data_IF_001431749019
#
_entry.id   IF_001431749019
#
_cell.length_a   1.000
_cell.length_b   1.000
_cell.length_c   1.000
_cell.angle_alpha   90.00
_cell.angle_beta   90.00
_cell.angle_gamma   90.00
#
_symmetry.space_group_name_H-M   'P 1'
#
loop_
_entity.id
_entity.type
_entity.pdbx_description
1 polymer ?
#
# COMPACT_ATOMS: atom_id res chain seq x y z
N UNK A 1 35.92 21.50 -24.19
CA UNK A 1 34.49 22.39 -23.60
C UNK A 1 32.98 21.47 -24.00
N UNK A 2 33.08 21.40 -25.28
CA UNK A 2 31.44 21.04 -25.93
C UNK A 2 31.18 19.72 -25.74
N UNK A 3 32.09 18.29 -25.77
CA UNK A 3 32.82 17.12 -25.07
C UNK A 3 31.87 16.98 -23.87
N UNK A 4 32.54 17.42 -22.68
CA UNK A 4 32.09 17.26 -21.81
C UNK A 4 30.86 18.10 -21.18
N UNK A 5 30.35 19.31 -21.64
CA UNK A 5 29.01 19.42 -21.58
C UNK A 5 27.65 18.22 -21.92
N UNK A 6 28.48 17.52 -23.10
CA UNK A 6 27.70 16.69 -24.05
C UNK A 6 27.79 15.22 -23.22
N UNK A 7 28.72 14.77 -22.32
CA UNK A 7 28.51 13.82 -21.11
C UNK A 7 28.42 14.39 -20.10
N UNK A 8 27.82 15.58 -19.29
CA UNK A 8 27.09 15.51 -18.11
C UNK A 8 25.52 15.79 -18.62
N UNK A 9 25.45 16.04 -20.13
CA UNK A 9 23.66 16.30 -20.22
C UNK A 9 23.37 14.53 -20.68
N UNK A 10 24.01 13.83 -20.92
CA UNK A 10 24.01 12.40 -21.61
C UNK A 10 23.91 11.71 -19.98
N UNK A 11 24.95 11.59 -19.35
CA UNK A 11 24.64 11.41 -17.72
C UNK A 11 23.36 11.31 -17.10
N UNK A 12 22.87 12.66 -17.31
CA UNK A 12 21.87 13.47 -16.35
C UNK A 12 20.86 12.33 -17.24
N UNK A 13 20.53 12.67 -18.06
CA UNK A 13 19.29 12.17 -19.10
C UNK A 13 19.40 10.52 -19.06
N UNK A 14 19.97 9.79 -18.74
CA UNK A 14 20.27 8.35 -18.40
C UNK A 14 20.20 7.70 -17.31
N UNK A 15 20.61 9.04 -16.31
CA UNK A 15 20.43 9.08 -14.74
C UNK A 15 18.93 9.09 -14.42
N UNK A 16 18.15 10.01 -15.27
CA UNK A 16 16.78 10.37 -15.20
C UNK A 16 16.02 9.19 -15.40
N UNK A 17 16.16 8.71 -16.93
CA UNK A 17 15.64 7.64 -17.24
C UNK A 17 16.07 6.03 -15.95
N UNK A 18 16.93 6.18 -15.64
CA UNK A 18 17.06 4.72 -14.98
C UNK A 18 16.12 4.91 -13.68
N UNK A 19 15.75 6.18 -12.85
CA UNK A 19 15.61 6.11 -11.59
C UNK A 19 13.87 6.28 -12.30
N UNK A 20 13.47 7.10 -13.28
CA UNK A 20 12.00 6.51 -13.78
C UNK A 20 11.62 4.72 -13.17
N UNK A 21 12.16 3.71 -14.45
CA UNK A 21 12.36 2.66 -14.55
C UNK A 21 12.50 1.94 -13.29
N UNK A 22 13.11 1.98 -12.36
CA UNK A 22 12.87 1.63 -10.59
C UNK A 22 12.14 2.17 -10.17
N UNK A 23 11.31 3.38 -9.91
CA UNK A 23 10.35 3.59 -9.25
C UNK A 23 8.79 2.59 -10.26
N UNK A 24 8.76 2.59 -11.26
CA UNK A 24 7.43 1.76 -12.25
C UNK A 24 7.73 0.38 -11.48
N UNK A 25 8.79 0.17 -12.05
CA UNK A 25 8.79 -1.09 -11.41
C UNK A 25 8.33 -1.43 -9.64
N UNK A 26 9.09 -0.31 -9.09
CA UNK A 26 8.54 -0.38 -7.64
C UNK A 26 7.46 -0.58 -7.18
N UNK A 27 6.19 0.62 -7.85
CA UNK A 27 5.22 0.84 -7.77
C UNK A 27 4.30 -0.50 -8.37
N UNK A 28 4.47 -1.24 -9.41
CA UNK A 28 4.26 -2.93 -10.11
C UNK A 28 3.99 -3.40 -9.00
N UNK A 29 5.64 -3.98 -8.46
CA UNK A 29 5.35 -4.75 -7.35
C UNK A 29 5.29 -4.50 -6.05
N UNK A 30 5.27 -3.40 -5.47
CA UNK A 30 4.06 -2.70 -4.33
C UNK A 30 2.73 -2.40 -4.50
N UNK A 31 2.29 -2.55 -5.99
CA UNK A 31 0.39 -3.08 -6.23
C UNK A 31 0.42 -4.66 -6.16
N UNK A 32 0.77 -5.55 -6.35
CA UNK A 32 0.97 -6.94 -6.24
C UNK A 32 1.41 -7.29 -4.89
N UNK A 33 1.99 -6.60 -4.27
CA UNK A 33 2.12 -6.61 -2.69
C UNK A 33 0.53 -6.63 -2.27
N UNK A 34 0.10 -5.57 -2.33
CA UNK A 34 -1.61 -4.86 -1.73
C UNK A 34 -2.60 -5.74 -2.44
N UNK A 35 -2.46 -6.23 -3.53
CA UNK A 35 -3.11 -7.24 -4.66
C UNK A 35 -3.15 -8.39 -3.96
N UNK A 36 -1.93 -8.68 -3.26
CA UNK A 36 -1.67 -10.53 -2.57
C UNK A 36 -2.55 -10.04 -0.67
N UNK A 37 -1.91 -9.17 -0.41
CA UNK A 37 -2.53 -8.84 0.79
C UNK A 37 -3.99 -8.80 1.13
N UNK A 38 -4.79 -8.31 -0.08
CA UNK A 38 -6.10 -8.47 -0.15
C UNK A 38 -6.74 -9.47 -0.53
N UNK A 39 -6.12 -10.72 -1.60
CA UNK A 39 -6.45 -11.85 -1.53
C UNK A 39 -5.73 -13.17 -0.56
N UNK A 40 -5.01 -12.74 0.08
CA UNK A 40 -5.20 -13.34 2.26
C UNK A 40 -5.87 -13.40 2.27
N UNK A 41 -6.13 -11.49 2.55
CA UNK A 41 -7.05 -11.39 3.58
C UNK A 41 -8.69 -12.28 3.01
N UNK A 42 -9.28 -12.05 1.93
CA UNK A 42 -10.26 -12.67 1.79
C UNK A 42 -10.21 -14.47 1.72
N UNK A 43 -8.99 -15.34 1.63
CA UNK A 43 -8.78 -16.58 1.63
C UNK A 43 -8.91 -17.02 3.58
N UNK A 44 -8.19 -16.22 3.81
CA UNK A 44 -7.95 -16.45 5.56
C UNK A 44 -9.29 -16.29 5.98
N UNK A 45 -10.60 -15.38 5.35
CA UNK A 45 -11.41 -15.17 5.64
C UNK A 45 -11.62 -15.56 7.45
N UNK A 46 -10.70 -14.64 8.22
CA UNK A 46 -10.35 -14.49 9.77
C UNK A 46 -10.93 -13.46 9.91
N UNK A 47 -11.77 -13.62 11.27
CA UNK A 47 -12.09 -12.58 12.32
C UNK A 47 -11.41 -11.64 12.39
N UNK A 48 -11.39 -10.20 12.52
CA UNK A 48 -10.66 -9.21 13.16
C UNK A 48 -9.44 -9.82 12.93
N UNK A 49 -9.21 -9.96 11.47
CA UNK A 49 -7.69 -9.62 11.18
C UNK A 49 -8.05 -8.80 9.59
N UNK A 50 -8.39 -8.15 9.40
CA UNK A 50 -9.06 -6.61 8.57
C UNK A 50 -7.52 -5.63 8.42
N UNK A 51 -7.12 -5.58 9.76
CA UNK A 51 -6.47 -4.53 10.11
C UNK A 51 -4.96 -5.13 10.07
N UNK A 52 -4.79 -6.16 10.11
CA UNK A 52 -3.67 -6.67 9.82
C UNK A 52 -3.29 -6.83 8.85
N UNK A 53 -4.28 -7.26 7.95
CA UNK A 53 -3.99 -7.51 5.90
C UNK A 53 -3.70 -5.85 5.77
N UNK A 54 -4.08 -4.70 6.17
CA UNK A 54 -3.96 -3.35 5.59
C UNK A 54 -2.59 -3.25 6.16
N UNK A 55 -2.27 -3.44 6.99
CA UNK A 55 -0.66 -3.11 7.59
C UNK A 55 0.03 -3.52 6.75
N UNK A 56 -0.27 -5.17 6.72
CA UNK A 56 0.74 -6.33 5.72
C UNK A 56 1.10 -5.81 4.33
N UNK A 57 -0.27 -5.75 3.64
CA UNK A 57 -0.06 -4.88 2.43
C UNK A 57 0.79 -3.78 1.92
N UNK A 58 0.75 -2.72 3.26
CA UNK A 58 1.23 -1.49 2.90
C UNK A 58 2.54 -1.57 3.32
N UNK A 59 3.29 -2.29 4.42
CA UNK A 59 4.40 -3.03 4.75
C UNK A 59 5.71 -3.52 3.92
N UNK A 60 4.73 -4.20 3.13
CA UNK A 60 5.33 -5.20 1.88
C UNK A 60 5.38 -4.33 1.06
N UNK A 61 4.67 -3.63 0.18
CA UNK A 61 4.94 -2.61 -0.51
C UNK A 61 5.80 -1.38 -0.46
N UNK A 62 5.56 -0.78 0.87
CA UNK A 62 7.08 0.41 1.21
C UNK A 62 8.50 -0.29 1.45
N UNK A 63 8.43 -2.02 1.55
CA UNK A 63 9.48 -2.14 1.81
C UNK A 63 10.22 -2.37 0.24
N UNK A 64 9.39 -1.99 -1.24
CA UNK A 64 9.83 -1.78 -2.57
C UNK A 64 10.70 -0.48 -3.39
N UNK A 65 10.69 0.31 -1.84
CA UNK A 65 10.77 1.93 -2.29
C UNK A 65 9.73 2.53 -2.57
N UNK A 66 10.16 3.84 -3.05
CA UNK A 66 9.26 5.11 -2.87
C UNK A 66 7.97 5.12 -3.86
N UNK A 67 8.17 3.86 -5.20
CA UNK A 67 7.53 3.53 -5.69
C UNK A 67 5.95 2.54 -5.39
N UNK A 68 7.03 1.57 -4.18
CA UNK A 68 5.79 0.70 -3.72
C UNK A 68 5.05 1.42 -2.45
N UNK A 69 5.75 2.62 -1.68
CA UNK A 69 5.08 3.94 -1.15
C UNK A 69 3.95 4.80 -1.60
N UNK A 70 4.02 4.97 -2.76
CA UNK A 70 3.18 5.84 -3.93
C UNK A 70 1.89 4.40 -3.91
N UNK A 71 2.48 3.47 -4.37
CA UNK A 71 1.69 2.52 -4.52
C UNK A 71 0.64 2.37 -3.63
N UNK A 72 0.84 1.98 -2.68
CA UNK A 72 0.39 1.71 -1.32
C UNK A 72 -0.68 2.79 -0.88
N UNK A 73 -0.25 4.19 -1.38
CA UNK A 73 -1.08 5.18 -0.68
C UNK A 73 -2.33 4.91 -2.04
N UNK A 74 -1.95 5.18 -2.96
CA UNK A 74 -3.31 5.29 -3.97
C UNK A 74 -4.04 4.29 -3.92
N UNK A 75 -3.44 2.89 -3.64
CA UNK A 75 -4.05 2.06 -3.58
C UNK A 75 -5.18 1.63 -2.46
N UNK A 76 -4.68 2.41 -1.05
CA UNK A 76 -5.04 2.43 0.17
C UNK A 76 -6.53 3.25 0.15
N UNK A 77 -6.45 4.67 -0.66
CA UNK A 77 -7.24 5.33 -0.68
C UNK A 77 -8.34 5.58 -1.25
N UNK A 78 -7.91 4.88 -2.89
CA UNK A 78 -9.20 3.98 -3.46
C UNK A 78 -9.78 3.13 -3.02
N UNK A 79 -9.66 2.43 -2.32
CA UNK A 79 -10.06 1.72 -1.36
C UNK A 79 -10.98 1.83 -0.22
N UNK A 80 -10.83 3.23 0.60
CA UNK A 80 -11.98 3.99 1.54
C UNK A 80 -12.73 4.56 0.65
N UNK A 81 -12.66 5.24 -0.81
CA UNK A 81 -13.37 5.77 -1.52
C UNK A 81 -14.33 4.94 -1.99
N UNK A 82 -14.08 3.26 -2.26
CA UNK A 82 -15.23 2.46 -2.50
C UNK A 82 -15.82 2.28 -1.40
N UNK A 83 -15.02 1.97 -0.33
CA UNK A 83 -15.76 1.50 0.74
C UNK A 83 -16.68 2.72 1.14
N UNK A 84 -16.30 3.85 1.78
CA UNK A 84 -17.31 5.14 1.69
C UNK A 84 -18.42 4.75 1.37
N UNK A 85 -18.73 4.96 0.18
CA UNK A 85 -19.84 4.85 -1.28
C UNK A 85 -20.62 3.61 -0.75
N UNK A 86 -19.70 2.32 -0.69
CA UNK A 86 -20.65 1.03 -0.51
C UNK A 86 -21.77 1.21 0.89
N UNK A 87 -20.80 1.90 2.40
CA UNK A 87 -21.49 1.92 3.22
C UNK A 87 -22.22 2.85 3.39
N UNK A 88 -22.60 4.02 2.54
CA UNK A 88 -23.47 4.80 2.07
C UNK A 88 -24.67 4.52 1.73
N UNK A 89 -24.91 3.39 0.76
CA UNK A 89 -25.91 2.69 0.20
C UNK A 89 -26.16 1.83 1.40
N UNK A 90 -25.39 1.16 2.36
CA UNK A 90 -25.67 0.07 3.03
C UNK A 90 -26.39 0.16 4.07
N UNK A 91 -25.92 1.52 4.82
CA UNK A 91 -26.13 1.83 5.99
C UNK A 91 -26.44 3.56 6.50
N UNK A 92 -26.52 3.83 5.13
CA UNK A 92 -27.01 5.60 5.73
C UNK A 92 -25.86 6.23 5.96
N UNK A 93 -26.38 7.43 7.00
CA UNK A 93 -25.15 8.36 7.30
C UNK A 93 -24.87 8.10 8.71
N UNK A 94 -24.81 6.58 9.61
CA UNK A 94 -24.72 6.18 10.90
C UNK A 94 -23.62 6.41 11.24
N UNK A 95 -22.56 7.38 11.03
CA UNK A 95 -21.25 7.40 11.48
C UNK A 95 -20.60 6.43 11.75
N UNK A 96 -21.21 5.03 11.27
CA UNK A 96 -20.55 3.56 11.50
C UNK A 96 -19.10 3.52 10.63
N UNK A 97 -19.49 3.87 9.01
CA UNK A 97 -18.10 4.53 7.92
C UNK A 97 -16.82 4.86 8.44
N UNK A 98 -17.38 6.14 9.21
CA UNK A 98 -16.27 7.10 9.33
C UNK A 98 -15.01 6.70 10.75
N UNK A 99 -16.00 5.73 11.63
CA UNK A 99 -14.44 5.09 12.73
C UNK A 99 -14.17 4.22 11.98
N UNK A 100 -14.69 3.20 11.11
CA UNK A 100 -13.84 2.08 10.16
C UNK A 100 -12.88 2.48 9.43
N UNK A 101 -13.02 3.75 8.68
CA UNK A 101 -12.32 4.13 8.00
C UNK A 101 -10.83 4.90 8.79
N UNK A 102 -10.89 5.39 9.53
CA UNK A 102 -10.21 5.91 10.53
C UNK A 102 -9.37 5.08 11.32
N UNK A 103 -9.67 3.72 11.59
CA UNK A 103 -9.30 2.86 11.93
C UNK A 103 -8.34 2.02 10.94
N UNK A 104 -8.85 2.39 9.48
CA UNK A 104 -8.40 1.30 8.37
C UNK A 104 -6.75 2.52 7.76
N UNK A 105 -7.53 2.99 7.80
CA UNK A 105 -6.15 4.28 7.47
C UNK A 105 -4.92 4.24 8.58
N UNK A 106 -5.30 4.61 9.91
CA UNK A 106 -4.11 4.12 10.88
C UNK A 106 -3.49 3.06 10.47
N UNK A 107 -3.81 1.79 10.23
CA UNK A 107 -3.12 0.13 10.41
C UNK A 107 -2.37 0.25 8.58
N UNK A 108 -3.13 1.13 7.85
CA UNK A 108 -2.37 1.53 6.62
C UNK A 108 -1.23 1.95 6.36
N UNK A 109 -1.29 3.34 7.66
CA UNK A 109 0.07 4.13 7.67
C UNK A 109 1.12 3.07 8.35
N UNK A 110 0.82 2.63 9.89
CA UNK A 110 1.33 1.78 10.56
C UNK A 110 2.49 0.82 9.41
N UNK A 111 1.47 0.22 8.78
CA UNK A 111 2.48 -1.10 7.65
C UNK A 111 3.45 0.41 7.17
N UNK A 112 2.63 0.67 6.40
CA UNK A 112 3.81 1.86 5.26
C UNK A 112 4.77 2.58 5.45
N UNK A 113 4.74 2.88 6.98
CA UNK A 113 6.25 3.63 7.94
C UNK A 113 6.81 2.53 8.34
N UNK A 114 6.92 1.09 7.69
CA UNK A 114 7.87 0.12 8.13
C UNK A 114 7.95 -0.41 9.87
N UNK A 115 6.51 -0.12 10.48
CA UNK A 115 6.01 -0.35 11.53
C UNK A 115 5.38 -2.11 11.42
N UNK A 116 5.93 -2.67 12.39
CA UNK A 116 5.16 -4.84 12.41
C UNK A 116 3.83 -4.57 11.80
N UNK A 117 3.46 -5.12 11.18
CA UNK A 117 1.88 -5.65 11.21
C UNK A 117 1.75 -6.24 12.31
N UNK A 118 2.18 -7.23 12.48
CA UNK A 118 1.88 -8.20 13.65
C UNK A 118 1.30 -7.61 14.86
N UNK A 119 1.23 -6.27 15.42
CA UNK A 119 0.75 -5.40 16.08
C UNK A 119 -1.07 -5.72 16.22
N UNK A 120 -1.08 -5.74 15.03
CA UNK A 120 -2.97 -5.85 14.24
C UNK A 120 -3.16 -7.60 14.81
N UNK A 121 -2.60 -8.53 13.94
CA UNK A 121 -2.24 -9.72 14.05
C UNK A 121 -3.66 -10.56 14.91
N UNK A 122 -4.63 -11.10 15.07
CA UNK A 122 -5.59 -11.60 15.66
C UNK A 122 -4.77 -12.89 16.12
N UNK A 123 -5.09 -13.31 17.61
CA UNK A 123 -4.54 -14.72 17.83
C UNK A 123 -5.22 -15.65 17.29
N UNK A 124 -4.84 -17.30 16.59
CA UNK A 124 -4.91 -17.86 15.86
C UNK A 124 -4.82 -17.75 14.21
N UNK A 125 -4.46 -16.64 13.84
CA UNK A 125 -4.47 -16.38 12.78
C UNK A 125 -3.30 -17.18 12.12
N UNK A 126 -3.94 -18.12 10.91
CA UNK A 126 -2.65 -19.29 10.58
C UNK A 126 -1.37 -18.30 10.09
N UNK A 127 -0.02 -18.72 10.18
CA UNK A 127 1.20 -18.18 10.24
C UNK A 127 1.68 -18.28 8.53
N UNK A 128 1.03 -19.39 7.73
CA UNK A 128 1.39 -18.51 6.30
C UNK A 128 0.93 -17.39 5.99
N UNK A 129 -0.07 -16.28 6.81
CA UNK A 129 -0.48 -15.20 6.35
C UNK A 129 0.58 -14.26 7.64
#
# INVERSE_FOLDING_TARGET
MKLFTGLILCSLVLGVHSRWFSFLGEAYDGAKDMWRAYSDMREANFKNSDKYFHARGNYDAAQRGPGGVWAAEVISDAREDIQRVTDLFKHGDSGHGREDSEADQFANRWGRSGKDPNYFRPPGLPKKY
#
